data_IF_104271292342
#
_entry.id   IF_104271292342
#
_cell.length_a   1.000
_cell.length_b   1.000
_cell.length_c   1.000
_cell.angle_alpha   90.00
_cell.angle_beta   90.00
_cell.angle_gamma   90.00
#
_symmetry.space_group_name_H-M   'P 1'
#
loop_
_entity.id
_entity.type
_entity.pdbx_description
1 polymer ?
#
# COMPACT_ATOMS: atom_id res chain seq x y z
N UNK A 1 12.26 -9.31 11.71
CA UNK A 1 11.18 -8.35 11.29
C UNK A 1 10.38 -7.57 11.59
N UNK A 2 10.70 -5.80 11.41
CA UNK A 2 9.86 -4.84 11.95
C UNK A 2 8.32 -5.20 11.17
N UNK A 3 7.51 -4.78 12.00
CA UNK A 3 5.97 -5.68 11.13
C UNK A 3 5.30 -4.06 11.83
N UNK A 4 4.50 -2.67 11.30
CA UNK A 4 3.51 -2.20 11.52
C UNK A 4 1.98 -1.83 10.65
N UNK A 5 0.77 -1.86 11.42
CA UNK A 5 -0.11 -1.59 10.60
C UNK A 5 -1.18 -0.75 11.28
N UNK A 6 -1.31 0.29 10.22
CA UNK A 6 -2.33 1.85 10.00
C UNK A 6 -3.35 1.30 9.09
N UNK A 7 -4.87 2.02 9.96
CA UNK A 7 -5.60 1.62 9.50
C UNK A 7 -6.93 2.57 9.53
N UNK A 8 -7.17 3.25 8.52
CA UNK A 8 -8.22 4.74 8.21
C UNK A 8 -9.58 4.48 7.99
N UNK A 9 -10.78 5.12 8.18
CA UNK A 9 -11.81 5.04 8.03
C UNK A 9 -12.05 5.58 6.52
N UNK A 10 -12.80 4.47 5.76
CA UNK A 10 -12.62 4.73 4.17
C UNK A 10 -13.39 5.79 3.69
N UNK A 11 -14.90 6.29 4.72
CA UNK A 11 -15.48 7.14 4.33
C UNK A 11 -15.84 7.94 6.16
N UNK A 12 -14.79 8.63 6.72
CA UNK A 12 -14.74 9.35 8.17
C UNK A 12 -16.01 10.53 7.96
N UNK A 13 -16.42 10.99 8.86
CA UNK A 13 -17.27 12.03 9.08
C UNK A 13 -16.60 13.05 7.98
N UNK A 14 -17.53 13.79 7.47
CA UNK A 14 -17.21 15.03 6.57
C UNK A 14 -16.02 15.02 5.33
N UNK A 15 -16.06 13.61 4.60
CA UNK A 15 -15.31 13.26 3.59
C UNK A 15 -16.43 13.68 2.48
N UNK A 16 -15.71 14.15 1.55
CA UNK A 16 -16.20 15.13 0.25
C UNK A 16 -16.97 14.19 -0.65
N UNK A 17 -17.06 12.75 -0.80
CA UNK A 17 -17.87 11.82 -1.43
C UNK A 17 -17.95 10.31 -0.66
N UNK A 18 -18.85 9.89 -0.45
CA UNK A 18 -18.49 8.25 0.10
C UNK A 18 -18.59 7.31 -1.21
N UNK A 19 -16.90 6.71 -0.46
CA UNK A 19 -16.71 5.89 -1.65
C UNK A 19 -17.26 4.33 -1.61
N UNK A 20 -17.38 3.56 -2.59
CA UNK A 20 -17.95 2.04 -2.44
C UNK A 20 -16.29 1.83 -2.46
N UNK A 21 -16.47 -0.03 -1.87
CA UNK A 21 -15.59 -0.90 -1.94
C UNK A 21 -15.20 -0.92 -3.31
N UNK A 22 -15.84 -1.28 -4.44
CA UNK A 22 -15.21 -1.32 -5.72
C UNK A 22 -14.33 -0.05 -6.12
N UNK A 23 -14.66 1.33 -5.99
CA UNK A 23 -14.05 2.49 -6.04
C UNK A 23 -12.46 2.17 -5.10
N UNK A 24 -12.56 1.89 -4.06
CA UNK A 24 -11.68 1.65 -3.53
C UNK A 24 -10.54 0.40 -3.94
N UNK A 25 -11.21 -0.44 -4.54
CA UNK A 25 -10.16 -1.46 -5.00
C UNK A 25 -9.77 -1.22 -6.44
N UNK A 26 -10.53 -0.20 -7.13
CA UNK A 26 -10.23 0.35 -8.36
C UNK A 26 -9.01 0.87 -7.84
N UNK A 27 -8.76 2.07 -6.79
CA UNK A 27 -7.95 2.87 -6.64
C UNK A 27 -6.16 1.62 -6.51
N UNK A 28 -6.89 0.41 -5.33
CA UNK A 28 -5.38 -0.32 -5.12
C UNK A 28 -4.98 -0.74 -6.61
N UNK A 29 -5.72 -1.15 -7.30
CA UNK A 29 -5.18 -1.91 -8.63
C UNK A 29 -4.45 -1.11 -9.55
N UNK A 30 -4.73 0.38 -9.53
CA UNK A 30 -3.91 1.57 -10.02
C UNK A 30 -3.27 2.09 -9.40
N UNK A 31 -2.98 1.95 -8.06
CA UNK A 31 -1.89 2.03 -7.51
C UNK A 31 -0.53 0.81 -7.24
N UNK A 32 -0.95 -0.14 -7.39
CA UNK A 32 -0.39 -1.29 -7.77
C UNK A 32 0.22 -1.81 -9.60
N UNK A 33 -0.30 -0.86 -10.29
CA UNK A 33 0.25 -0.72 -11.50
C UNK A 33 1.25 0.39 -11.62
N UNK A 34 0.77 1.50 -10.95
CA UNK A 34 2.00 2.63 -10.79
C UNK A 34 1.70 3.40 -9.70
N UNK A 35 2.86 2.93 -8.77
CA UNK A 35 2.70 3.89 -7.12
C UNK A 35 3.50 4.89 -7.21
N UNK A 36 3.68 5.56 -8.39
CA UNK A 36 4.28 6.87 -8.57
C UNK A 36 3.15 8.25 -7.68
N UNK A 37 1.97 8.10 -8.28
CA UNK A 37 1.27 9.34 -7.88
C UNK A 37 0.92 9.11 -5.89
N UNK A 38 0.75 8.06 -6.13
CA UNK A 38 0.68 7.14 -4.63
C UNK A 38 1.45 7.29 -3.41
N UNK A 39 2.93 7.50 -3.72
CA UNK A 39 4.04 7.18 -2.61
C UNK A 39 5.11 8.17 -2.90
N UNK A 40 4.90 9.59 -2.20
CA UNK A 40 5.58 10.54 -2.77
C UNK A 40 7.21 10.04 -2.75
N UNK A 41 8.02 9.10 -1.61
CA UNK A 41 9.12 8.64 -1.95
C UNK A 41 9.81 7.61 -2.77
N UNK A 42 8.84 7.37 -3.89
CA UNK A 42 8.88 6.43 -4.89
C UNK A 42 9.34 7.08 -6.04
N UNK A 43 10.57 6.52 -6.24
CA UNK A 43 11.17 7.19 -7.54
C UNK A 43 10.89 6.47 -9.16
N UNK A 44 10.57 5.57 -8.96
CA UNK A 44 10.58 4.67 -10.22
C UNK A 44 9.39 3.18 -10.02
N UNK A 45 8.53 2.55 -10.72
CA UNK A 45 7.33 2.20 -10.85
C UNK A 45 7.20 1.64 -11.71
N UNK A 46 7.74 0.29 -12.08
CA UNK A 46 7.66 -0.39 -13.86
C UNK A 46 6.93 -1.53 -13.65
N UNK A 47 5.96 -1.79 -14.53
CA UNK A 47 5.39 -2.82 -14.84
C UNK A 47 5.88 -3.50 -15.74
N UNK A 48 6.43 -5.08 -14.80
CA UNK A 48 7.26 -6.20 -15.89
C UNK A 48 6.45 -6.95 -16.53
N UNK A 49 5.51 -7.41 -15.80
CA UNK A 49 4.31 -8.22 -16.25
C UNK A 49 3.07 -8.36 -15.69
N UNK A 50 2.54 -8.77 -16.90
CA UNK A 50 0.96 -8.51 -15.80
C UNK A 50 0.22 -9.97 -16.09
N UNK A 51 -0.39 -10.75 -15.00
CA UNK A 51 -1.67 -12.01 -15.06
C UNK A 51 -2.38 -11.91 -14.51
N UNK A 52 -3.28 -13.00 -15.02
CA UNK A 52 -4.62 -13.14 -14.44
C UNK A 52 -4.36 -12.85 -12.85
N UNK A 53 -5.26 -11.79 -12.33
CA UNK A 53 -4.96 -11.85 -10.77
C UNK A 53 -3.80 -11.57 -10.08
N UNK A 54 -2.50 -10.76 -10.70
CA UNK A 54 -1.41 -10.64 -10.39
C UNK A 54 -0.44 -10.07 -11.49
N UNK A 55 -0.10 -9.31 -10.73
CA UNK A 55 1.48 -8.85 -11.83
C UNK A 55 3.12 -8.54 -10.84
N UNK A 56 4.23 -8.30 -11.72
CA UNK A 56 5.22 -8.05 -11.51
C UNK A 56 5.27 -7.07 -11.42
N UNK A 57 6.23 -5.80 -10.61
CA UNK A 57 6.97 -4.89 -11.01
C UNK A 57 8.43 -4.54 -10.58
N UNK A 58 9.14 -3.61 -10.73
CA UNK A 58 10.40 -3.03 -10.37
C UNK A 58 9.94 -1.66 -9.84
N UNK A 59 10.57 -1.76 -8.68
CA UNK A 59 9.92 -0.29 -7.71
C UNK A 59 11.55 0.43 -7.50
N UNK A 60 12.08 1.55 -7.37
CA UNK A 60 12.66 2.43 -6.68
C UNK A 60 12.34 2.93 -5.62
N UNK A 61 12.50 2.73 -4.26
CA UNK A 61 12.48 3.77 -3.11
C UNK A 61 13.65 3.96 -2.58
N UNK A 62 14.16 5.70 -2.60
CA UNK A 62 14.96 6.15 -2.29
C UNK A 62 16.21 5.84 -3.10
N UNK A 63 17.45 5.31 -2.22
CA UNK A 63 18.78 5.01 -3.47
C UNK A 63 18.44 2.91 -3.56
N UNK A 64 17.34 2.53 -3.09
CA UNK A 64 17.01 0.52 -3.58
C UNK A 64 16.31 0.82 -4.43
N UNK A 65 16.63 -0.32 -5.24
CA UNK A 65 15.81 -0.98 -5.96
C UNK A 65 15.31 -2.00 -5.56
N UNK A 66 14.41 -2.70 -6.36
CA UNK A 66 12.80 -3.89 -5.90
C UNK A 66 12.58 -4.52 -7.05
N UNK A 67 12.48 -5.62 -6.59
CA UNK A 67 11.62 -6.11 -7.06
C UNK A 67 10.16 -6.78 -6.77
N UNK A 68 8.74 -6.43 -7.07
CA UNK A 68 7.58 -6.90 -6.10
C UNK A 68 6.87 -8.03 -7.59
N UNK A 69 6.07 -9.35 -6.28
CA UNK A 69 4.94 -9.83 -6.91
C UNK A 69 4.09 -9.81 -6.22
N UNK A 70 2.99 -9.06 -6.81
CA UNK A 70 1.36 -8.51 -6.29
C UNK A 70 0.40 -9.38 -7.03
N UNK A 71 -0.22 -9.74 -5.85
CA UNK A 71 -1.27 -10.51 -6.26
C UNK A 71 -3.00 -10.15 -6.02
N UNK A 72 -4.20 -10.02 -6.39
CA UNK A 72 -4.99 -9.42 -6.09
C UNK A 72 -5.75 -10.49 -5.74
N UNK A 73 -6.26 -10.59 -4.65
CA UNK A 73 -7.44 -11.06 -3.81
C UNK A 73 -9.29 -9.99 -3.47
N UNK A 74 -9.39 -10.25 -4.55
CA UNK A 74 -10.47 -9.52 -5.21
C UNK A 74 -11.68 -9.67 -4.45
N UNK A 75 -12.46 -8.01 -4.32
CA UNK A 75 -11.97 -7.00 -4.42
C UNK A 75 -11.30 -6.28 -2.78
N UNK A 76 -10.62 -6.99 -1.79
CA UNK A 76 -10.65 -6.34 -0.80
C UNK A 76 -9.26 -6.47 -0.28
N UNK A 77 -7.90 -7.43 -0.76
CA UNK A 77 -7.09 -7.31 -0.77
C UNK A 77 -5.93 -7.22 -1.47
N UNK A 78 -4.97 -6.88 -1.43
CA UNK A 78 -4.04 -6.61 -2.51
C UNK A 78 -2.48 -7.00 -1.58
N UNK A 79 -1.57 -8.22 -1.96
CA UNK A 79 -0.53 -8.46 -1.47
C UNK A 79 0.49 -8.08 -2.07
N UNK A 80 1.83 -7.22 -1.83
CA UNK A 80 3.12 -7.25 -2.21
C UNK A 80 4.21 -7.83 -1.66
N UNK A 81 4.55 -9.09 -2.25
CA UNK A 81 5.51 -9.72 -2.14
C UNK A 81 6.71 -9.36 -2.66
N UNK A 82 8.43 -9.01 -1.44
CA UNK A 82 9.53 -8.22 -2.05
C UNK A 82 10.15 -9.67 -2.94
N UNK A 83 10.32 -9.61 -3.59
CA UNK A 83 10.97 -11.09 -5.19
C UNK A 83 12.77 -10.96 -3.73
N UNK A 84 12.51 -12.33 -3.98
CA UNK A 84 14.07 -12.79 -3.02
C UNK A 84 14.09 -12.48 -1.34
N UNK A 85 12.79 -11.76 -0.85
CA UNK A 85 12.68 -11.64 0.79
C UNK A 85 11.68 -12.20 1.32
N UNK A 86 11.03 -12.45 2.67
CA UNK A 86 10.18 -12.71 2.98
C UNK A 86 9.23 -11.53 3.56
N UNK A 87 9.70 -10.18 2.91
CA UNK A 87 8.83 -9.05 3.04
C UNK A 87 7.86 -8.74 2.46
N UNK A 88 6.80 -8.30 2.88
CA UNK A 88 5.65 -8.04 2.64
C UNK A 88 5.08 -6.68 2.68
N UNK A 89 4.02 -6.69 2.01
CA UNK A 89 2.90 -5.18 2.06
C UNK A 89 1.52 -6.08 1.67
N UNK A 90 0.50 -5.28 2.52
CA UNK A 90 -0.80 -5.60 2.77
C UNK A 90 -1.67 -4.71 2.53
N UNK A 91 -2.21 -4.12 1.41
CA UNK A 91 -3.29 -3.47 1.13
C UNK A 91 -4.96 -3.64 1.75
N UNK A 92 -6.13 -3.99 2.37
CA UNK A 92 -7.00 -4.49 3.22
C UNK A 92 -8.07 -3.55 3.24
N UNK A 93 -9.06 -3.90 2.34
CA UNK A 93 -10.64 -3.51 2.49
C UNK A 93 -11.48 -4.27 3.78
N UNK A 94 -11.89 -3.59 4.80
CA UNK A 94 -12.32 -4.60 6.06
C UNK A 94 -13.61 -3.53 5.88
N UNK A 95 -14.46 -4.64 6.88
CA UNK A 95 -16.14 -4.20 7.01
C UNK A 95 -15.59 -3.76 8.71
N UNK A 96 -16.28 -3.07 9.57
CA UNK A 96 -15.90 -2.30 10.91
C UNK A 96 -17.42 -1.93 11.64
N UNK A 97 -17.16 -1.93 12.90
CA UNK A 97 -18.14 -1.27 13.71
C UNK A 97 -18.49 0.45 13.46
N UNK A 98 -17.51 1.15 12.53
CA UNK A 98 -17.44 2.43 12.30
C UNK A 98 -17.14 2.47 10.69
N UNK A 99 -18.37 1.33 10.00
CA UNK A 99 -17.71 1.20 8.21
C UNK A 99 -16.83 0.96 7.72
N UNK A 100 -16.35 0.92 6.72
CA UNK A 100 -15.69 0.54 5.65
C UNK A 100 -14.09 0.95 6.19
N UNK A 101 -13.15 -0.06 6.67
CA UNK A 101 -11.62 0.91 6.95
C UNK A 101 -10.42 0.21 5.19
N UNK A 102 -9.73 0.95 5.63
CA UNK A 102 -8.19 0.69 4.69
C UNK A 102 -7.30 0.63 5.69
N UNK A 103 -7.03 -0.24 5.30
CA UNK A 103 -5.48 -0.52 6.57
C UNK A 103 -4.13 -0.95 5.25
N UNK A 104 -3.04 -0.57 5.33
CA UNK A 104 -2.32 -1.23 4.89
C UNK A 104 -1.55 -1.79 6.04
N UNK A 105 -0.38 -2.95 6.12
CA UNK A 105 0.17 -3.59 6.95
C UNK A 105 1.58 -3.84 6.34
N UNK A 106 2.73 -3.41 6.35
CA UNK A 106 4.58 -3.89 6.10
C UNK A 106 4.71 -4.75 7.20
N UNK A 107 5.69 -5.59 6.53
CA UNK A 107 6.74 -6.40 7.22
C UNK A 107 8.06 -6.25 6.45
N UNK A 108 8.90 -6.22 7.11
CA UNK A 108 10.21 -5.83 6.56
C UNK A 108 11.21 -6.06 7.56
N UNK A 109 12.86 -6.36 6.87
CA UNK A 109 13.45 -6.85 7.25
C UNK A 109 14.60 -6.00 6.93
N UNK A 110 15.40 -5.67 7.53
CA UNK A 110 16.65 -4.74 7.25
C UNK A 110 18.09 -5.69 7.43
N UNK A 111 18.36 -5.65 5.82
CA UNK A 111 19.88 -6.43 5.86
C UNK A 111 20.65 -5.91 6.75
N UNK A 112 21.65 -7.11 7.73
CA UNK A 112 22.36 -6.75 8.69
C UNK A 112 21.97 -6.25 10.14
N UNK A 113 20.63 -6.11 10.09
CA UNK A 113 20.19 -5.89 11.39
C UNK A 113 19.37 -7.00 12.38
N UNK A 114 19.87 -7.34 13.73
CA UNK A 114 19.44 -8.22 13.90
C UNK A 114 17.62 -7.82 14.07
N UNK A 115 16.79 -9.20 13.91
CA UNK A 115 15.52 -9.14 14.34
C UNK A 115 15.32 -8.66 15.66
N UNK A 116 14.37 -8.07 16.47
CA UNK A 116 13.70 -7.38 17.30
C UNK A 116 14.94 -6.46 18.10
N UNK A 117 16.11 -6.36 17.54
CA UNK A 117 16.95 -4.82 17.89
C UNK A 117 16.27 -3.79 18.19
N UNK A 118 16.97 -2.82 19.03
CA UNK A 118 16.48 -1.30 18.91
C UNK A 118 16.69 -0.49 17.83
N UNK A 119 17.92 -1.28 16.90
CA UNK A 119 18.38 -1.02 15.42
C UNK A 119 16.97 -0.86 14.94
N UNK A 120 16.86 -2.35 14.41
CA UNK A 120 15.63 -2.38 13.78
C UNK A 120 14.18 -1.59 13.68
N UNK A 121 13.97 -1.57 15.22
CA UNK A 121 12.82 -0.87 15.88
C UNK A 121 13.17 0.63 15.22
N UNK A 122 13.72 1.08 15.43
CA UNK A 122 14.47 2.70 15.36
C UNK A 122 14.27 2.99 13.56
N UNK A 123 14.56 1.81 13.14
CA UNK A 123 14.69 2.08 11.62
C UNK A 123 12.93 1.78 10.84
N UNK A 124 13.02 1.03 11.10
CA UNK A 124 10.96 0.75 11.31
C UNK A 124 10.43 1.96 11.57
N UNK A 125 10.57 2.69 12.69
CA UNK A 125 9.95 3.67 13.25
C UNK A 125 9.97 4.90 12.35
N UNK A 126 11.29 5.35 11.74
CA UNK A 126 11.94 6.10 10.86
C UNK A 126 10.91 5.70 9.64
N UNK A 127 10.18 4.96 9.28
CA UNK A 127 9.51 4.76 7.93
C UNK A 127 7.83 5.11 8.18
N UNK A 128 7.45 5.14 9.45
CA UNK A 128 6.37 5.56 9.88
C UNK A 128 5.50 6.38 9.24
N UNK A 129 5.94 7.35 9.59
CA UNK A 129 5.60 8.68 8.92
C UNK A 129 5.02 8.60 7.41
N UNK A 130 6.08 7.99 6.22
CA UNK A 130 5.85 8.13 5.10
C UNK A 130 4.57 6.72 5.07
N UNK A 131 4.64 6.16 5.52
CA UNK A 131 4.07 4.79 5.49
C UNK A 131 2.78 5.10 5.95
N UNK A 132 2.01 5.65 7.15
CA UNK A 132 0.65 6.28 7.46
C UNK A 132 0.49 7.19 6.33
N UNK A 133 1.26 8.00 5.61
CA UNK A 133 0.99 8.54 4.82
C UNK A 133 0.37 8.48 3.57
N UNK A 134 0.98 7.32 3.24
CA UNK A 134 0.25 6.45 1.97
C UNK A 134 -1.07 5.83 2.22
N UNK A 135 -1.35 5.53 3.11
CA UNK A 135 -2.68 5.27 3.29
C UNK A 135 -3.98 6.31 3.29
N UNK A 136 -3.40 7.24 3.67
CA UNK A 136 -4.32 8.65 3.50
C UNK A 136 -4.53 9.07 1.96
N UNK A 137 -3.00 9.35 1.58
CA UNK A 137 -3.10 9.58 0.01
C UNK A 137 -3.71 9.12 -1.16
N UNK A 138 -3.64 7.61 -0.84
CA UNK A 138 -4.12 6.35 -1.52
C UNK A 138 -5.34 6.96 -1.50
N UNK A 139 -6.73 6.92 -0.06
CA UNK A 139 -7.56 7.42 -0.76
C UNK A 139 -8.14 8.84 -1.00
N UNK A 140 -7.18 9.42 -0.85
CA UNK A 140 -7.19 11.04 -1.25
C UNK A 140 -7.23 10.87 -3.01
N UNK A 141 -6.50 10.40 -3.49
CA UNK A 141 -6.58 10.22 -4.94
C UNK A 141 -7.96 9.54 -5.21
N UNK A 142 -8.26 8.37 -4.62
CA UNK A 142 -8.86 7.60 -5.23
C UNK A 142 -10.38 8.25 -5.22
N UNK A 143 -10.39 9.17 -4.01
CA UNK A 143 -11.89 10.46 -3.83
C UNK A 143 -11.80 11.82 -5.15
N UNK A 144 -10.93 11.89 -5.75
CA UNK A 144 -10.50 12.74 -6.69
C UNK A 144 -11.24 12.22 -7.88
N UNK A 145 -10.36 10.78 -8.06
CA UNK A 145 -10.96 10.16 -9.40
C UNK A 145 -11.95 9.69 -9.79
N UNK A 146 -13.00 8.98 -8.48
CA UNK A 146 -14.44 9.34 -8.09
C UNK A 146 -15.00 9.98 -8.09
N UNK A 147 -14.59 11.31 -7.83
CA UNK A 147 -15.53 12.93 -8.26
C UNK A 147 -15.45 13.11 -9.64
N UNK A 148 -14.40 12.24 -10.58
CA UNK A 148 -14.39 12.95 -11.92
C UNK A 148 -15.19 11.43 -12.67
N UNK A 149 -15.78 10.72 -12.41
CA UNK A 149 -16.30 9.66 -12.75
C UNK A 149 -15.14 8.67 -13.13
N UNK A 150 -13.90 8.78 -12.68
CA UNK A 150 -13.05 7.82 -13.57
C UNK A 150 -12.64 6.32 -12.97
N UNK A 151 -13.45 6.55 -12.02
CA UNK A 151 -13.78 5.05 -11.21
C UNK A 151 -15.15 4.95 -10.27
#
# INVERSE_FOLDING_TARGET
MFILSHAVEINPPGASIALTVGQVWAGLVLKAEDALPFVPAMRRCDLLERGAGCLRRAISFGDQDFEEQVTFYAPRLVRFDRVGSDDFILNIISDSAVGLLLSFTFAISFPGVADGSEEEHARGEAMREAYVGAVAATLAKVRELASHGEI
#
